data_IF_895601867249
#
_entry.id   IF_895601867249
#
_cell.length_a   1.000
_cell.length_b   1.000
_cell.length_c   1.000
_cell.angle_alpha   90.00
_cell.angle_beta   90.00
_cell.angle_gamma   90.00
#
_symmetry.space_group_name_H-M   'P 1'
#
loop_
_entity.id
_entity.type
_entity.pdbx_description
1 polymer ?
#
# COMPACT_ATOMS: atom_id res chain seq x y z
N UNK A 1 1.83 8.51 -28.93
CA UNK A 1 1.05 8.15 -28.05
C UNK A 1 1.98 6.75 -27.50
N UNK A 2 2.83 6.74 -27.09
CA UNK A 2 3.25 5.86 -26.12
C UNK A 2 3.31 4.92 -24.97
N UNK A 3 2.47 4.20 -25.22
CA UNK A 3 1.60 3.06 -24.20
C UNK A 3 2.93 2.48 -23.70
N UNK A 4 3.22 2.35 -22.22
CA UNK A 4 4.38 2.08 -22.06
C UNK A 4 3.51 0.39 -22.00
N UNK A 5 4.79 -0.51 -22.97
CA UNK A 5 4.71 -1.71 -23.67
C UNK A 5 5.45 -2.12 -21.98
N UNK A 6 4.92 -2.89 -21.06
CA UNK A 6 6.08 -3.91 -20.69
C UNK A 6 6.35 -4.75 -21.18
N UNK A 7 7.27 -5.13 -22.10
CA UNK A 7 8.04 -6.27 -22.81
C UNK A 7 8.90 -6.99 -21.69
N UNK A 8 8.39 -8.31 -21.66
CA UNK A 8 8.69 -9.55 -20.91
C UNK A 8 9.36 -10.73 -21.70
N UNK A 9 10.44 -10.70 -21.98
CA UNK A 9 11.63 -11.66 -22.31
C UNK A 9 11.18 -13.42 -21.60
N UNK A 10 10.61 -14.21 -22.90
CA UNK A 10 10.47 -15.49 -22.21
C UNK A 10 11.63 -16.36 -21.83
N UNK A 11 11.70 -17.05 -20.91
CA UNK A 11 12.47 -18.12 -21.14
C UNK A 11 12.05 -19.53 -20.05
N UNK A 12 11.83 -20.52 -20.93
CA UNK A 12 10.78 -21.57 -20.21
C UNK A 12 11.57 -22.49 -19.01
N UNK A 13 11.34 -22.55 -17.70
CA UNK A 13 11.70 -23.99 -16.90
C UNK A 13 10.82 -24.20 -15.93
N UNK A 14 10.69 -25.77 -15.57
CA UNK A 14 9.55 -26.98 -14.87
C UNK A 14 9.67 -26.49 -13.51
N UNK A 15 8.96 -27.35 -13.04
CA UNK A 15 8.18 -27.61 -11.31
C UNK A 15 9.14 -28.05 -11.01
N UNK A 16 9.69 -28.20 -9.42
CA UNK A 16 10.40 -28.64 -8.56
C UNK A 16 9.35 -29.04 -7.34
N UNK A 17 8.58 -29.63 -6.75
CA UNK A 17 7.96 -29.67 -5.04
C UNK A 17 8.60 -30.17 -4.24
N UNK A 18 8.40 -29.43 -3.23
CA UNK A 18 8.68 -29.81 -1.86
C UNK A 18 7.82 -29.57 -0.63
N UNK A 19 7.92 -31.00 0.19
CA UNK A 19 7.06 -31.04 1.14
C UNK A 19 8.20 -30.51 2.07
N UNK A 20 7.64 -29.74 3.37
CA UNK A 20 7.54 -29.85 5.10
C UNK A 20 6.03 -29.90 5.39
N UNK A 21 6.89 -30.77 7.04
CA UNK A 21 6.18 -31.08 7.90
C UNK A 21 5.97 -30.20 9.52
N UNK A 22 4.97 -29.67 9.79
CA UNK A 22 4.84 -29.02 11.47
C UNK A 22 5.00 -29.85 12.14
N UNK A 23 5.89 -29.33 13.41
CA UNK A 23 5.15 -29.63 14.61
C UNK A 23 4.48 -28.80 15.52
N UNK A 24 3.63 -29.21 16.33
CA UNK A 24 3.31 -27.72 17.25
C UNK A 24 3.27 -28.02 18.42
N UNK A 25 3.87 -26.81 19.42
CA UNK A 25 3.57 -26.65 21.03
C UNK A 25 2.27 -25.73 21.31
N UNK A 26 1.99 -26.25 22.56
CA UNK A 26 0.74 -25.42 23.01
C UNK A 26 1.30 -23.83 24.33
N UNK A 27 0.10 -23.30 23.89
CA UNK A 27 0.53 -22.02 24.64
C UNK A 27 -0.75 -22.08 25.71
N UNK A 28 -0.45 -21.78 26.79
CA UNK A 28 -1.44 -21.78 28.04
C UNK A 28 -1.58 -19.79 28.38
N UNK A 29 -3.37 -19.84 28.44
CA UNK A 29 -3.30 -18.19 28.88
C UNK A 29 -4.00 -18.52 30.19
N UNK A 30 -3.67 -17.56 30.76
CA UNK A 30 -4.54 -17.36 32.46
C UNK A 30 -5.26 -16.20 32.36
N UNK A 31 -6.73 -16.26 32.62
CA UNK A 31 -7.24 -15.11 32.40
C UNK A 31 -7.44 -14.39 33.49
N UNK A 32 -7.88 -12.82 33.83
CA UNK A 32 -7.81 -12.09 34.28
C UNK A 32 -9.17 -11.16 34.44
N UNK A 33 -10.49 -11.45 35.71
CA UNK A 33 -11.82 -10.84 36.00
C UNK A 33 -11.92 -9.24 35.98
N UNK A 34 -12.24 -8.70 35.38
CA UNK A 34 -12.18 -6.96 35.53
C UNK A 34 -14.02 -6.94 35.80
N UNK A 35 -14.34 -6.46 37.19
CA UNK A 35 -16.07 -6.00 37.64
C UNK A 35 -15.81 -4.55 37.36
N UNK A 36 -17.30 -4.38 36.70
CA UNK A 36 -17.62 -3.18 36.39
C UNK A 36 -18.60 -2.06 37.44
N UNK A 37 -18.39 -1.01 37.50
CA UNK A 37 -18.52 0.02 38.03
C UNK A 37 -20.25 0.58 37.56
N UNK A 38 -20.71 1.00 38.71
CA UNK A 38 -22.75 1.46 38.28
C UNK A 38 -22.65 2.72 37.86
N UNK A 39 -23.99 2.57 36.69
CA UNK A 39 -24.63 3.70 36.16
C UNK A 39 -25.17 4.77 37.36
N UNK A 40 -24.58 6.03 36.79
CA UNK A 40 -25.13 7.10 37.44
C UNK A 40 -26.52 7.77 35.98
N UNK A 41 -27.75 8.34 36.62
CA UNK A 41 -28.56 8.38 35.74
C UNK A 41 -28.69 10.01 35.68
N UNK A 42 -28.43 10.86 34.96
CA UNK A 42 -28.64 12.22 35.06
C UNK A 42 -30.14 12.47 34.00
N UNK A 43 -30.43 13.66 34.64
CA UNK A 43 -32.20 14.20 33.81
C UNK A 43 -31.47 14.98 32.80
N UNK A 44 -32.90 14.29 31.60
CA UNK A 44 -32.65 15.21 30.43
C UNK A 44 -33.54 16.23 30.18
N UNK A 45 -32.97 17.45 29.82
CA UNK A 45 -33.21 18.58 29.39
C UNK A 45 -33.54 18.39 27.89
N UNK A 46 -34.75 18.60 27.81
CA UNK A 46 -35.05 18.58 26.52
C UNK A 46 -34.71 19.87 25.82
N UNK A 47 -33.47 19.96 24.67
CA UNK A 47 -32.62 20.57 24.11
C UNK A 47 -34.07 21.15 22.80
N UNK A 48 -33.78 22.50 22.37
CA UNK A 48 -34.13 22.76 21.04
C UNK A 48 -33.24 22.36 19.83
N UNK A 49 -34.58 21.25 19.04
CA UNK A 49 -33.47 20.60 17.75
C UNK A 49 -33.28 22.04 16.55
N UNK A 50 -31.11 21.82 16.66
CA UNK A 50 -30.46 22.62 15.82
C UNK A 50 -31.14 22.43 14.23
N UNK A 51 -30.92 23.09 13.96
CA UNK A 51 -30.96 23.54 11.95
C UNK A 51 -30.31 22.36 12.05
N UNK A 52 -29.96 21.74 10.32
CA UNK A 52 -29.42 20.34 10.20
C UNK A 52 -28.06 21.23 9.78
N UNK A 53 -27.13 21.10 10.22
CA UNK A 53 -25.91 21.47 9.56
C UNK A 53 -25.39 21.37 8.07
N UNK A 54 -25.19 22.05 7.50
CA UNK A 54 -24.95 21.49 6.42
C UNK A 54 -23.80 19.93 5.67
N UNK A 55 -24.25 19.29 4.97
CA UNK A 55 -23.54 18.23 4.93
C UNK A 55 -22.23 18.34 5.21
N UNK A 56 -21.36 17.37 5.61
CA UNK A 56 -20.00 17.33 5.14
C UNK A 56 -19.33 16.90 4.04
N UNK A 57 -17.94 17.20 3.95
CA UNK A 57 -17.51 16.37 3.00
C UNK A 57 -18.26 14.97 2.72
N UNK A 58 -18.71 14.37 1.38
CA UNK A 58 -18.67 13.12 1.61
C UNK A 58 -17.95 12.24 0.33
N UNK A 59 -17.88 11.11 0.53
CA UNK A 59 -17.67 10.11 -0.66
C UNK A 59 -18.04 10.19 -1.91
N UNK A 60 -19.50 10.37 -1.91
CA UNK A 60 -20.39 10.37 -2.63
C UNK A 60 -20.44 11.43 -3.97
N UNK A 61 -19.60 12.65 -3.79
CA UNK A 61 -18.98 13.73 -4.31
C UNK A 61 -18.27 13.69 -4.92
N UNK A 62 -17.12 12.90 -4.74
CA UNK A 62 -15.93 12.12 -6.11
C UNK A 62 -16.53 12.20 -7.58
N UNK A 63 -15.54 12.25 -8.20
CA UNK A 63 -14.35 12.56 -8.27
C UNK A 63 -13.60 14.26 -7.59
N UNK A 64 -12.81 13.85 -6.48
CA UNK A 64 -12.25 15.17 -6.16
C UNK A 64 -11.20 15.59 -6.97
N UNK A 65 -11.08 17.16 -7.23
CA UNK A 65 -10.18 17.39 -7.73
C UNK A 65 -9.19 18.21 -7.23
N UNK A 66 -7.58 17.77 -7.76
CA UNK A 66 -6.54 18.35 -6.78
C UNK A 66 -6.97 19.70 -6.76
N UNK A 67 -6.61 20.65 -5.61
CA UNK A 67 -5.86 21.70 -4.81
C UNK A 67 -4.68 22.44 -5.49
N UNK A 68 -3.57 21.20 -5.58
CA UNK A 68 -2.23 21.56 -6.00
C UNK A 68 -1.74 20.32 -7.11
N UNK A 69 -1.87 20.83 -8.51
CA UNK A 69 -1.52 19.38 -8.99
C UNK A 69 0.38 19.43 -9.37
N UNK A 70 1.04 19.59 -8.30
CA UNK A 70 2.01 19.52 -8.53
C UNK A 70 2.52 18.28 -7.71
N UNK A 71 1.73 17.99 -6.70
CA UNK A 71 1.57 16.91 -6.09
C UNK A 71 1.72 15.70 -6.64
N UNK A 72 1.31 15.31 -8.60
CA UNK A 72 1.28 14.59 -8.96
C UNK A 72 1.77 14.03 -10.18
N UNK A 73 2.12 13.14 -11.22
CA UNK A 73 2.81 13.75 -11.81
C UNK A 73 2.69 14.25 -13.92
N UNK A 74 3.41 14.24 -14.11
CA UNK A 74 3.40 15.02 -15.63
C UNK A 74 2.61 14.16 -16.53
N UNK A 75 2.40 13.09 -16.46
CA UNK A 75 1.83 12.37 -17.55
C UNK A 75 0.54 12.11 -17.18
N UNK A 76 -0.03 12.38 -16.22
CA UNK A 76 -1.42 12.95 -15.66
C UNK A 76 -1.73 15.10 -15.62
N UNK A 77 -0.87 15.59 -15.12
CA UNK A 77 -0.88 16.85 -14.66
C UNK A 77 0.06 17.39 -15.69
N UNK A 78 -0.24 18.11 -17.13
CA UNK A 78 1.61 18.42 -17.40
C UNK A 78 1.76 19.77 -17.09
N UNK A 79 1.24 20.19 -16.30
CA UNK A 79 1.59 21.56 -15.41
C UNK A 79 2.29 21.60 -14.19
N UNK A 80 2.63 20.02 -13.93
CA UNK A 80 3.20 19.59 -12.69
C UNK A 80 5.12 19.79 -12.80
N UNK A 81 5.23 19.97 -13.33
CA UNK A 81 6.90 19.83 -13.51
C UNK A 81 7.33 18.66 -13.35
N UNK A 82 8.75 19.02 -13.83
CA UNK A 82 9.55 17.30 -13.59
C UNK A 82 10.05 16.94 -12.49
N UNK A 83 9.76 15.40 -12.37
CA UNK A 83 9.62 14.98 -11.07
C UNK A 83 11.59 14.56 -10.97
N UNK A 84 11.47 14.83 -9.42
CA UNK A 84 12.80 14.31 -9.02
C UNK A 84 13.18 13.86 -7.38
N UNK A 85 13.81 12.44 -7.62
CA UNK A 85 13.99 12.12 -6.33
C UNK A 85 14.26 12.65 -5.09
N UNK A 86 13.87 12.04 -3.94
CA UNK A 86 14.71 13.00 -2.65
C UNK A 86 16.38 13.31 -2.99
N UNK A 87 16.64 14.12 -3.06
CA UNK A 87 18.23 14.66 -2.85
C UNK A 87 19.00 14.58 -1.47
N UNK A 88 19.87 14.25 -1.64
CA UNK A 88 20.74 14.77 -0.25
C UNK A 88 21.23 12.87 0.79
N UNK A 89 21.84 13.24 1.44
CA UNK A 89 22.43 11.86 2.07
C UNK A 89 21.40 11.11 2.68
N UNK A 90 22.25 9.60 2.23
CA UNK A 90 20.71 8.54 2.88
C UNK A 90 20.86 8.90 4.34
N UNK A 91 19.61 8.54 5.26
CA UNK A 91 19.27 8.53 6.57
C UNK A 91 20.36 7.65 6.91
N UNK A 92 21.14 8.11 8.14
CA UNK A 92 21.48 7.39 9.09
C UNK A 92 20.80 6.17 10.34
N UNK A 93 21.28 5.51 10.69
CA UNK A 93 20.63 4.39 11.27
C UNK A 93 20.14 4.61 12.76
N UNK A 94 20.52 5.68 13.60
CA UNK A 94 19.82 6.10 14.18
C UNK A 94 19.23 6.90 13.86
N UNK A 95 18.86 7.95 13.22
CA UNK A 95 17.84 8.38 12.69
C UNK A 95 16.84 7.83 12.04
N UNK A 96 17.15 6.74 11.11
CA UNK A 96 15.82 5.63 10.89
C UNK A 96 15.19 5.14 12.02
N UNK A 97 16.34 5.35 12.99
CA UNK A 97 15.12 4.21 14.08
C UNK A 97 14.24 5.15 14.96
N UNK A 98 14.67 6.33 15.13
CA UNK A 98 13.80 7.59 15.44
C UNK A 98 12.66 7.67 15.11
N UNK A 99 12.46 7.84 13.15
CA UNK A 99 11.84 8.13 12.60
C UNK A 99 10.97 6.30 12.42
N UNK A 100 11.18 6.14 12.58
CA UNK A 100 10.82 4.49 12.69
C UNK A 100 9.41 4.16 13.67
N UNK A 101 10.40 4.40 15.48
CA UNK A 101 10.02 4.49 16.35
C UNK A 101 8.68 5.32 16.49
N UNK A 102 8.84 6.70 16.24
CA UNK A 102 7.81 8.10 15.87
C UNK A 102 6.16 7.20 14.95
N UNK A 103 7.19 7.00 14.03
CA UNK A 103 5.85 5.86 13.10
C UNK A 103 5.41 4.51 13.93
N UNK A 104 5.65 4.13 14.27
CA UNK A 104 4.88 3.12 14.77
C UNK A 104 4.18 3.68 16.03
N UNK A 105 5.32 4.48 16.82
CA UNK A 105 4.43 5.17 17.90
C UNK A 105 2.64 5.80 17.62
N UNK A 106 2.63 6.42 16.94
CA UNK A 106 1.51 7.12 15.66
C UNK A 106 0.48 6.15 15.31
N UNK A 107 1.24 5.05 14.99
CA UNK A 107 -0.23 3.84 14.66
C UNK A 107 -0.75 2.31 15.45
N UNK A 108 0.80 2.24 15.83
CA UNK A 108 0.37 1.04 17.10
C UNK A 108 1.72 1.03 17.97
N UNK A 109 1.46 2.02 19.18
CA UNK A 109 2.18 2.20 20.37
C UNK A 109 2.77 0.88 21.14
N UNK A 110 2.08 -0.17 21.00
CA UNK A 110 2.14 -1.45 21.59
C UNK A 110 3.22 -2.34 20.93
N UNK A 111 3.76 -2.12 19.77
CA UNK A 111 4.59 -2.45 18.94
C UNK A 111 5.72 -1.98 18.51
N UNK A 112 6.04 -0.73 19.15
CA UNK A 112 7.41 -0.11 18.95
C UNK A 112 8.25 -0.75 19.39
N UNK A 113 8.25 -1.16 20.52
CA UNK A 113 9.63 -2.01 20.83
C UNK A 113 9.61 -3.68 19.85
N UNK A 114 8.88 -4.43 19.57
CA UNK A 114 8.93 -5.19 18.08
C UNK A 114 9.63 -4.76 17.18
N UNK A 115 9.02 -3.49 16.74
CA UNK A 115 9.87 -2.98 15.32
C UNK A 115 10.98 -2.38 15.55
N UNK A 116 11.26 -1.84 16.91
CA UNK A 116 12.89 -1.51 17.14
C UNK A 116 14.06 -2.66 17.56
N UNK A 117 13.24 -3.90 17.60
CA UNK A 117 14.24 -5.32 17.35
C UNK A 117 14.44 -5.64 16.15
N UNK A 118 12.97 -5.60 15.19
CA UNK A 118 13.46 -6.31 13.90
C UNK A 118 14.31 -5.06 13.08
N UNK A 119 14.10 -3.95 13.26
CA UNK A 119 15.18 -3.36 12.73
C UNK A 119 16.30 -3.55 13.42
N UNK A 120 16.86 -3.22 14.15
CA UNK A 120 18.18 -3.42 14.75
C UNK A 120 18.72 -4.99 14.82
N UNK A 121 17.74 -5.86 14.84
CA UNK A 121 18.61 -7.24 15.71
C UNK A 121 18.17 -8.43 14.81
N UNK A 122 17.36 -8.40 14.58
CA UNK A 122 16.44 -9.80 13.69
C UNK A 122 17.70 -10.00 12.55
N UNK A 123 17.89 -10.97 12.39
CA UNK A 123 18.93 -11.73 11.53
C UNK A 123 18.86 -12.10 10.26
N UNK A 124 17.51 -12.71 9.84
CA UNK A 124 17.04 -12.50 9.23
C UNK A 124 16.40 -11.30 8.29
N UNK A 125 15.59 -10.81 8.43
CA UNK A 125 15.57 -9.26 8.11
C UNK A 125 16.73 -8.48 7.60
N UNK A 126 18.22 -8.87 8.91
CA UNK A 126 19.15 -8.19 8.49
C UNK A 126 20.20 -8.91 7.14
N UNK A 127 20.36 -9.86 6.87
CA UNK A 127 20.40 -10.71 5.77
C UNK A 127 19.68 -10.67 4.33
N UNK A 128 18.38 -10.69 4.56
CA UNK A 128 17.76 -9.91 3.40
C UNK A 128 17.63 -8.54 3.10
N UNK A 129 17.62 -7.59 4.18
CA UNK A 129 17.43 -6.76 3.54
C UNK A 129 18.80 -6.23 4.43
N UNK A 130 20.00 -5.87 3.99
CA UNK A 130 20.89 -5.12 4.71
C UNK A 130 21.14 -3.46 4.86
N UNK A 131 20.68 -3.26 3.84
CA UNK A 131 19.90 -1.90 3.87
C UNK A 131 19.35 -0.88 4.68
N UNK A 132 20.19 -0.26 6.13
CA UNK A 132 18.75 0.10 6.69
C UNK A 132 17.68 1.04 6.14
N UNK A 133 17.90 1.72 5.16
CA UNK A 133 16.27 2.86 5.00
C UNK A 133 15.45 1.80 4.30
N UNK A 134 15.76 0.42 3.70
CA UNK A 134 14.85 -0.70 2.74
C UNK A 134 14.52 -1.42 4.56
N UNK A 135 15.29 -1.57 5.18
CA UNK A 135 14.79 -1.95 6.43
C UNK A 135 13.95 -1.39 7.13
N UNK A 136 14.26 -0.35 7.38
CA UNK A 136 12.75 0.30 7.87
C UNK A 136 12.00 0.37 7.49
N UNK A 137 11.89 0.52 5.66
CA UNK A 137 10.97 0.60 4.97
C UNK A 137 10.00 -1.05 5.33
N UNK A 138 10.96 -1.86 4.95
CA UNK A 138 10.09 -3.28 5.76
C UNK A 138 9.35 -2.88 7.11
N UNK A 139 9.83 -2.97 7.91
CA UNK A 139 9.52 -2.48 9.32
C UNK A 139 8.40 -1.44 9.23
N UNK A 140 8.13 -0.29 8.93
CA UNK A 140 7.36 0.36 8.59
C UNK A 140 5.71 -0.30 7.96
N UNK A 141 5.50 -1.47 7.60
CA UNK A 141 4.66 -2.26 7.01
C UNK A 141 3.99 -3.03 8.44
N UNK A 142 4.56 -3.08 9.72
CA UNK A 142 3.68 -3.13 10.54
C UNK A 142 2.74 -2.14 10.94
N UNK A 143 1.45 -3.03 11.58
CA UNK A 143 0.10 -2.33 11.71
C UNK A 143 -0.42 -2.07 10.36
N UNK A 144 0.14 -2.14 9.16
CA UNK A 144 -0.74 -2.35 7.95
C UNK A 144 -0.89 -3.16 6.97
N UNK A 145 -1.75 -2.81 6.09
CA UNK A 145 -2.53 -4.27 5.16
C UNK A 145 -1.26 -5.27 4.81
N UNK A 146 -0.17 -4.49 4.75
CA UNK A 146 1.25 -5.12 4.33
C UNK A 146 2.12 -6.10 5.03
N UNK A 147 1.78 -6.08 6.31
CA UNK A 147 2.35 -6.42 7.87
C UNK A 147 2.76 -7.76 7.03
N UNK A 148 1.64 -8.84 6.80
CA UNK A 148 2.43 -9.88 5.86
C UNK A 148 3.59 -9.97 5.27
N UNK A 149 4.26 -9.19 4.56
CA UNK A 149 5.85 -8.67 3.91
C UNK A 149 6.63 -9.07 4.92
N UNK A 150 6.44 -8.49 5.92
CA UNK A 150 7.50 -8.72 6.81
C UNK A 150 7.84 -10.16 7.37
N UNK A 151 6.84 -11.00 7.46
CA UNK A 151 7.33 -12.35 7.34
C UNK A 151 8.22 -13.20 6.25
N UNK A 152 7.67 -12.76 5.09
CA UNK A 152 7.93 -13.16 4.01
C UNK A 152 9.74 -12.42 3.66
N UNK A 153 10.36 -11.23 3.83
CA UNK A 153 11.62 -10.54 3.73
C UNK A 153 12.44 -11.25 4.98
N UNK A 154 11.89 -11.52 6.09
CA UNK A 154 12.30 -12.58 7.24
C UNK A 154 12.70 -13.92 6.47
N UNK A 155 11.95 -14.71 5.59
CA UNK A 155 12.02 -15.96 5.11
C UNK A 155 12.78 -16.16 4.15
N UNK A 156 12.86 -16.79 3.71
CA UNK A 156 14.09 -17.68 2.11
C UNK A 156 13.11 -17.17 0.96
N UNK A 157 11.82 -16.55 0.79
CA UNK A 157 11.32 -16.12 -0.63
C UNK A 157 12.19 -15.22 -1.15
N UNK A 158 13.30 -14.54 -0.74
CA UNK A 158 13.79 -13.85 -1.83
C UNK A 158 15.44 -14.22 -1.04
N UNK A 159 16.65 -14.12 -1.74
CA UNK A 159 17.89 -13.99 -1.61
C UNK A 159 17.74 -12.73 -0.56
N UNK A 160 17.48 -11.56 -1.30
CA UNK A 160 17.89 -10.30 -0.87
C UNK A 160 16.68 -9.28 -1.17
N UNK A 161 17.12 -8.00 -0.86
CA UNK A 161 16.50 -6.43 -1.13
C UNK A 161 17.59 -5.49 -1.32
N UNK A 162 17.91 -4.95 -1.90
CA UNK A 162 19.21 -3.61 -2.29
C UNK A 162 18.47 -3.03 -3.47
N UNK A 163 18.97 -1.94 -3.10
CA UNK A 163 19.31 -1.02 -4.68
C UNK A 163 20.50 -1.45 -5.75
N UNK A 164 19.84 -0.80 -7.03
CA UNK A 164 20.63 -1.06 -8.24
C UNK A 164 19.99 -0.14 -9.24
N UNK A 165 21.29 -0.40 -10.41
CA UNK A 165 20.26 0.78 -11.49
C UNK A 165 19.37 -0.25 -12.39
N UNK A 166 18.46 0.62 -12.33
CA UNK A 166 17.24 0.13 -12.79
C UNK A 166 16.69 1.52 -13.90
N UNK A 167 16.02 1.41 -15.13
CA UNK A 167 15.44 2.36 -15.87
C UNK A 167 14.77 3.58 -15.21
N UNK A 168 14.45 4.33 -15.57
CA UNK A 168 14.18 5.81 -14.73
C UNK A 168 12.34 5.92 -14.42
N UNK A 169 12.02 5.08 -15.35
CA UNK A 169 10.54 4.63 -15.03
C UNK A 169 10.27 3.16 -13.92
N UNK A 170 11.29 2.83 -13.55
CA UNK A 170 10.94 1.39 -13.15
C UNK A 170 10.89 2.05 -11.27
N UNK A 171 10.19 1.55 -10.58
CA UNK A 171 10.75 1.98 -8.89
C UNK A 171 11.42 0.62 -8.17
N UNK A 172 10.72 -0.61 -8.60
CA UNK A 172 11.48 -1.51 -8.20
C UNK A 172 10.79 -2.38 -9.09
N UNK A 173 11.92 -4.00 -9.16
CA UNK A 173 11.39 -4.88 -9.30
C UNK A 173 11.94 -6.32 -8.90
N UNK A 174 11.09 -7.53 -8.98
CA UNK A 174 12.21 -8.93 -8.96
C UNK A 174 12.39 -8.73 -9.60
N UNK A 175 14.10 -9.37 -9.79
CA UNK A 175 14.89 -10.01 -10.27
C UNK A 175 15.28 -11.85 -10.42
N UNK A 176 15.80 -12.04 -11.50
CA UNK A 176 15.47 -13.44 -10.93
C UNK A 176 17.13 -13.57 -10.10
N UNK A 177 17.35 -14.73 -9.53
CA UNK A 177 18.23 -15.30 -8.61
C UNK A 177 20.15 -15.05 -9.27
N UNK A 178 20.69 -14.93 -8.85
CA UNK A 178 22.22 -14.12 -9.23
C UNK A 178 22.86 -15.79 -8.98
N UNK A 179 24.15 -16.12 -9.84
CA UNK A 179 25.37 -17.43 -9.65
C UNK A 179 25.15 -17.48 -8.54
N UNK A 180 24.86 -18.71 -7.92
CA UNK A 180 24.89 -19.73 -6.82
C UNK A 180 23.35 -18.79 -5.70
N UNK A 181 22.94 -17.98 -6.21
CA UNK A 181 21.38 -17.85 -5.27
C UNK A 181 20.43 -18.64 -5.97
N UNK A 182 19.31 -19.27 -4.98
CA UNK A 182 18.63 -20.33 -5.37
C UNK A 182 16.65 -19.35 -4.81
N UNK A 183 16.72 -18.27 -4.70
CA UNK A 183 15.39 -17.08 -4.45
C UNK A 183 15.90 -16.23 -5.50
N UNK A 184 14.68 -15.38 -5.88
CA UNK A 184 14.82 -14.06 -6.45
C UNK A 184 15.11 -13.00 -5.61
N UNK A 185 15.97 -11.47 -6.10
CA UNK A 185 15.87 -10.89 -5.28
C UNK A 185 15.19 -9.40 -5.52
N UNK A 186 14.38 -8.77 -4.69
CA UNK A 186 13.58 -7.29 -4.91
C UNK A 186 15.11 -6.12 -5.73
N UNK A 187 14.62 -5.79 -6.34
CA UNK A 187 15.24 -4.50 -6.62
C UNK A 187 14.55 -3.14 -6.57
N UNK A 188 15.59 -2.40 -5.87
CA UNK A 188 14.38 -1.47 -5.74
C UNK A 188 15.94 -0.53 -6.59
N UNK A 189 15.24 0.74 -7.37
CA UNK A 189 16.15 1.52 -8.10
C UNK A 189 16.96 2.56 -7.13
N UNK A 190 17.80 2.34 -7.45
CA UNK A 190 19.22 3.03 -6.80
C UNK A 190 18.62 5.00 -6.52
N UNK A 191 17.99 6.03 -7.59
CA UNK A 191 17.33 6.57 -7.71
C UNK A 191 16.83 6.82 -6.24
N UNK A 192 16.03 6.17 -5.69
CA UNK A 192 15.54 6.29 -4.18
C UNK A 192 15.92 5.73 -3.34
N UNK A 193 17.16 5.89 -3.27
CA UNK A 193 17.87 5.23 -1.68
C UNK A 193 17.49 6.26 -0.87
N UNK A 194 17.59 7.68 -1.37
CA UNK A 194 16.96 8.92 -0.11
C UNK A 194 16.27 9.15 0.02
N UNK A 195 14.95 8.16 -0.32
CA UNK A 195 13.70 8.76 -0.01
C UNK A 195 13.69 8.17 1.37
N UNK A 196 11.94 8.75 1.77
CA UNK A 196 11.82 8.41 3.60
C UNK A 196 11.28 7.01 2.97
N UNK A 197 11.78 6.16 3.89
CA UNK A 197 11.23 4.48 3.93
C UNK A 197 10.04 4.40 4.18
N UNK A 198 8.71 5.32 4.48
CA UNK A 198 7.51 5.52 4.35
C UNK A 198 6.72 5.31 3.02
N UNK A 199 7.73 5.89 2.01
CA UNK A 199 7.27 5.81 0.73
C UNK A 199 7.98 4.65 -0.30
N UNK A 200 8.60 4.14 0.67
CA UNK A 200 9.60 2.71 0.10
C UNK A 200 8.35 1.44 0.64
N UNK A 201 7.80 1.69 1.91
CA UNK A 201 7.45 0.48 2.30
C UNK A 201 6.32 -0.12 1.48
N UNK A 202 5.60 0.54 0.83
CA UNK A 202 4.56 0.18 0.04
C UNK A 202 5.00 -0.57 -1.18
N UNK A 203 5.92 -0.11 -1.60
CA UNK A 203 6.88 -0.67 -2.99
C UNK A 203 7.42 -1.61 -2.63
N UNK A 204 8.48 -1.75 -1.17
CA UNK A 204 8.91 -3.35 -0.95
C UNK A 204 7.06 -4.28 -0.58
N UNK A 205 6.38 -3.60 -0.20
CA UNK A 205 4.81 -4.63 0.45
C UNK A 205 4.79 -5.11 -1.35
N UNK A 206 4.29 -4.42 -2.53
CA UNK A 206 4.17 -4.98 -4.10
C UNK A 206 5.17 -5.81 -4.15
N UNK A 207 6.43 -5.59 -4.29
CA UNK A 207 7.39 -6.43 -5.06
C UNK A 207 7.10 -8.11 -4.08
N UNK A 208 6.86 -8.01 -3.24
CA UNK A 208 6.68 -9.35 -2.00
C UNK A 208 5.63 -10.04 -2.33
N UNK A 209 4.17 -9.73 -3.08
CA UNK A 209 3.29 -10.37 -3.79
C UNK A 209 3.79 -11.06 -5.02
N UNK A 210 4.83 -10.79 -5.60
CA UNK A 210 5.40 -11.82 -7.01
C UNK A 210 6.19 -12.61 -6.56
N UNK A 211 5.88 -13.66 -7.99
CA UNK A 211 7.05 -14.78 -6.89
C UNK A 211 7.97 -15.36 -8.05
N UNK A 212 7.80 -14.76 -9.36
CA UNK A 212 8.85 -14.70 -10.12
C UNK A 212 9.05 -12.92 -11.10
N UNK A 213 10.17 -12.93 -12.34
CA UNK A 213 10.40 -11.92 -13.07
C UNK A 213 9.35 -11.54 -14.22
N UNK A 214 7.98 -12.10 -14.02
CA UNK A 214 7.14 -12.01 -14.99
C UNK A 214 5.76 -11.92 -14.76
N UNK A 215 5.61 -10.82 -13.79
CA UNK A 215 3.99 -10.55 -13.65
C UNK A 215 3.45 -10.21 -14.49
N UNK A 216 2.20 -11.14 -14.62
CA UNK A 216 0.59 -10.71 -15.14
C UNK A 216 0.16 -9.54 -15.25
N UNK A 217 -0.40 -8.58 -16.28
CA UNK A 217 -1.17 -7.54 -15.94
C UNK A 217 -2.13 -7.61 -14.59
N UNK A 218 -2.90 -9.36 -14.33
CA UNK A 218 -3.33 -9.18 -12.76
C UNK A 218 -2.77 -9.32 -11.68
N UNK A 219 -1.56 -9.33 -11.58
CA UNK A 219 -0.60 -9.56 -10.45
C UNK A 219 -0.30 -8.15 -10.12
N UNK A 220 -0.35 -7.04 -11.13
CA UNK A 220 0.26 -5.56 -11.14
C UNK A 220 -1.18 -4.88 -10.78
N UNK A 221 -2.26 -5.09 -11.21
CA UNK A 221 -3.22 -4.59 -10.64
C UNK A 221 -3.92 -4.85 -9.07
N UNK A 222 -3.69 -6.06 -8.81
CA UNK A 222 -3.85 -6.62 -7.44
C UNK A 222 -2.96 -6.08 -6.69
N UNK A 223 -1.48 -6.12 -6.91
CA UNK A 223 -0.48 -5.54 -6.30
C UNK A 223 -0.52 -4.26 -6.16
N UNK A 224 -0.89 -3.39 -7.40
CA UNK A 224 -0.97 -1.97 -7.31
C UNK A 224 -2.26 -1.65 -6.18
N UNK A 225 -2.98 -2.19 -6.26
CA UNK A 225 -4.62 -2.40 -5.77
C UNK A 225 -4.07 -2.03 -4.21
N UNK A 226 -3.66 -2.70 -3.66
CA UNK A 226 -3.11 -3.87 -1.99
C UNK A 226 -2.13 -2.29 -1.80
N UNK A 227 -1.08 -2.15 -2.96
CA UNK A 227 0.20 -1.29 -1.95
C UNK A 227 -0.62 0.05 -1.91
N UNK A 228 -1.63 0.41 -3.22
CA UNK A 228 -2.53 2.31 -2.70
C UNK A 228 -3.20 2.10 -1.24
N UNK A 229 -3.63 1.31 -0.72
CA UNK A 229 -4.08 0.62 0.36
C UNK A 229 -3.29 0.66 1.42
N UNK A 230 -1.94 0.58 1.35
CA UNK A 230 -0.67 0.65 2.08
C UNK A 230 -0.31 2.01 2.35
N UNK A 231 -0.20 2.53 1.04
CA UNK A 231 0.23 3.66 1.15
C UNK A 231 -0.94 4.87 1.79
N UNK A 232 -1.87 4.58 1.57
CA UNK A 232 -3.12 5.49 2.33
C UNK A 232 -3.05 5.20 3.97
N UNK A 233 -2.60 3.97 4.29
CA UNK A 233 -2.09 3.78 5.74
C UNK A 233 -0.63 5.01 6.14
N UNK A 234 0.06 4.37 5.45
CA UNK A 234 1.26 5.48 4.94
C UNK A 234 0.81 7.31 5.39
N UNK A 235 -0.09 7.58 5.10
CA UNK A 235 -0.55 9.00 4.58
C UNK A 235 -1.33 9.42 6.22
N UNK A 236 -1.86 8.25 6.48
CA UNK A 236 -2.53 8.53 7.88
C UNK A 236 -1.83 8.76 9.12
N UNK A 237 -0.80 8.54 9.03
CA UNK A 237 0.04 8.38 10.39
C UNK A 237 1.50 9.33 9.52
N UNK A 238 1.62 9.54 8.63
CA UNK A 238 2.33 10.55 7.81
C UNK A 238 2.29 11.59 7.00
N UNK A 239 1.35 12.48 6.55
CA UNK A 239 0.88 12.80 5.89
C UNK A 239 1.66 13.89 5.55
N UNK A 240 2.73 14.43 5.64
CA UNK A 240 3.87 15.04 5.11
C UNK A 240 4.50 14.46 4.22
N UNK A 241 4.41 12.80 3.57
CA UNK A 241 4.75 12.05 2.74
C UNK A 241 4.20 12.52 1.36
N UNK A 242 2.80 13.01 1.30
CA UNK A 242 2.02 13.26 -0.08
C UNK A 242 2.07 14.41 0.20
N UNK A 243 2.67 15.50 0.46
CA UNK A 243 3.56 16.84 -0.05
C UNK A 243 5.32 16.72 0.22
N UNK A 244 5.51 16.08 0.25
CA UNK A 244 7.04 16.13 0.09
C UNK A 244 8.08 16.63 -1.39
N UNK A 245 6.86 16.23 -2.34
CA UNK A 245 7.07 16.68 -3.52
C UNK A 245 8.15 16.04 -4.55
N UNK A 246 8.59 14.91 -4.09
CA UNK A 246 9.72 13.85 -4.32
C UNK A 246 8.90 13.01 -5.39
N UNK A 247 9.57 12.44 -6.81
CA UNK A 247 9.49 11.12 -7.30
C UNK A 247 8.39 10.59 -7.06
N UNK A 248 9.20 9.82 -6.11
CA UNK A 248 7.74 8.27 -5.76
C UNK A 248 7.01 8.79 -4.67
N UNK A 249 7.24 10.33 -3.90
CA UNK A 249 5.34 10.66 -3.45
C UNK A 249 4.49 10.64 -4.77
N UNK A 250 5.05 11.60 -5.52
CA UNK A 250 4.31 11.87 -6.80
C UNK A 250 3.70 10.38 -7.23
N UNK A 251 4.47 9.91 -7.77
CA UNK A 251 4.14 8.62 -8.52
C UNK A 251 2.64 7.76 -8.00
N UNK A 252 3.49 7.65 -6.84
CA UNK A 252 2.37 7.57 -5.23
C UNK A 252 1.06 7.99 -5.38
N UNK A 253 0.97 9.30 -4.69
CA UNK A 253 -0.19 10.08 -5.01
C UNK A 253 -1.25 9.99 -6.53
N UNK A 254 -0.49 10.08 -7.48
CA UNK A 254 -1.30 9.87 -8.61
C UNK A 254 -2.06 8.42 -8.55
N UNK A 255 -1.02 7.56 -8.34
CA UNK A 255 -1.95 6.13 -8.09
C UNK A 255 -2.91 6.48 -7.45
N UNK A 256 -2.45 6.75 -5.72
CA UNK A 256 -3.78 6.85 -4.48
C UNK A 256 -4.79 7.92 -5.34
N UNK A 257 -4.62 8.63 -5.96
CA UNK A 257 -5.48 9.36 -6.41
C UNK A 257 -6.89 8.79 -6.89
N UNK A 258 -5.97 8.09 -8.57
CA UNK A 258 -7.14 7.24 -8.99
C UNK A 258 -7.92 6.03 -8.07
N UNK A 259 -6.90 5.68 -7.21
CA UNK A 259 -8.08 5.00 -6.05
C UNK A 259 -9.40 5.47 -5.02
N UNK A 260 -8.55 6.65 -4.20
CA UNK A 260 -9.70 7.23 -4.11
C UNK A 260 -10.50 7.57 -5.35
N UNK A 261 -10.35 8.31 -5.90
CA UNK A 261 -11.77 8.90 -6.61
C UNK A 261 -12.12 7.91 -7.42
N UNK A 262 -11.93 5.81 -7.43
CA UNK A 262 -12.93 5.10 -7.65
C UNK A 262 -13.80 4.64 -7.08
N UNK A 263 -14.94 4.16 -7.48
CA UNK A 263 -15.85 3.23 -6.69
C UNK A 263 -17.05 3.91 -7.09
N UNK A 264 -18.36 3.00 -6.38
CA UNK A 264 -19.78 3.66 -6.74
C UNK A 264 -20.26 4.31 -5.29
N UNK A 265 -20.89 5.48 -5.13
CA UNK A 265 -21.50 6.12 -4.56
C UNK A 265 -20.36 6.30 -3.42
N UNK A 266 -20.01 5.87 -1.84
CA UNK A 266 -19.28 6.22 -0.78
C UNK A 266 -18.36 5.31 -0.91
N UNK A 267 -18.46 4.48 -1.77
CA UNK A 267 -17.61 3.13 -1.21
C UNK A 267 -16.04 3.21 -2.64
N UNK A 268 -15.06 2.55 -1.97
CA UNK A 268 -14.08 3.02 -2.69
C UNK A 268 -14.39 1.47 -3.60
N UNK A 269 -13.58 1.56 -4.76
CA UNK A 269 -14.10 0.38 -6.29
C UNK A 269 -12.72 0.21 -6.94
N UNK A 270 -12.22 -0.36 -7.44
CA UNK A 270 -11.49 -0.42 -9.07
C UNK A 270 -11.78 -0.42 -10.18
N UNK A 271 -13.24 -0.87 -10.54
CA UNK A 271 -13.72 -1.04 -11.87
C UNK A 271 -14.68 0.14 -12.28
N UNK A 272 -15.01 0.95 -11.03
CA UNK A 272 -15.85 1.81 -11.94
C UNK A 272 -15.72 3.81 -11.22
N UNK A 273 -16.22 4.66 -11.22
CA UNK A 273 -15.93 5.42 -10.92
C UNK A 273 -17.39 6.19 -11.02
N UNK A 274 -17.48 7.23 -9.96
CA UNK A 274 -18.72 8.23 -9.71
C UNK A 274 -18.83 9.43 -10.73
N UNK A 275 -17.96 9.29 -11.41
CA UNK A 275 -17.99 10.47 -12.86
C UNK A 275 -16.54 9.39 -13.80
N UNK A 276 -17.06 10.64 -14.86
CA UNK A 276 -15.94 9.77 -16.45
C UNK A 276 -14.71 9.42 -15.73
N UNK A 277 -14.06 10.46 -14.89
CA UNK A 277 -12.77 10.57 -15.23
C UNK A 277 -12.04 10.70 -13.59
N UNK A 278 -11.19 9.73 -13.04
CA UNK A 278 -10.69 9.63 -11.71
C UNK A 278 -9.98 11.04 -11.28
N UNK A 279 -9.56 11.34 -12.39
CA UNK A 279 -8.34 12.84 -12.38
C UNK A 279 -8.88 14.05 -12.37
N UNK A 280 -9.56 14.46 -12.14
CA UNK A 280 -10.72 15.66 -12.50
C UNK A 280 -9.71 16.87 -12.78
N UNK A 281 -9.31 17.71 -14.14
CA UNK A 281 -8.59 18.63 -15.13
C UNK A 281 -7.54 17.91 -15.55
N UNK A 282 -7.21 16.74 -15.51
CA UNK A 282 -6.02 15.62 -15.82
C UNK A 282 -6.20 14.61 -17.25
N UNK A 283 -5.17 13.91 -17.68
CA UNK A 283 -5.94 13.03 -18.85
C UNK A 283 -6.60 12.15 -17.94
N UNK A 284 -7.28 11.86 -18.85
CA UNK A 284 -8.63 11.10 -18.32
C UNK A 284 -8.37 9.19 -18.56
N UNK A 285 -8.87 9.28 -17.34
CA UNK A 285 -8.92 7.79 -16.99
C UNK A 285 -10.01 6.63 -16.26
N UNK A 286 -10.68 6.23 -16.90
CA UNK A 286 -12.06 5.71 -16.41
C UNK A 286 -12.34 4.99 -14.41
N UNK A 287 -11.37 4.61 -14.48
CA UNK A 287 -11.19 3.71 -13.15
C UNK A 287 -10.07 3.70 -12.58
N UNK A 288 -10.06 2.87 -11.37
CA UNK A 288 -8.29 2.64 -11.06
C UNK A 288 -7.87 1.60 -12.11
N UNK A 289 -8.72 0.75 -12.02
CA UNK A 289 -8.35 -0.38 -12.92
C UNK A 289 -8.13 -0.41 -14.53
N UNK A 290 -8.77 0.77 -14.78
CA UNK A 290 -8.14 1.54 -16.24
C UNK A 290 -6.71 1.98 -16.68
N UNK A 291 -6.12 1.69 -15.66
CA UNK A 291 -4.67 2.15 -15.37
C UNK A 291 -3.69 0.92 -16.11
N UNK A 292 -4.04 -0.20 -15.73
CA UNK A 292 -3.65 -1.43 -16.22
C UNK A 292 -4.34 -2.06 -17.62
N UNK A 293 -3.21 -2.54 -18.26
CA UNK A 293 -3.83 -3.01 -19.67
C UNK A 293 -4.45 -4.38 -19.43
N UNK A 294 -5.93 -4.19 -20.31
CA UNK A 294 -7.16 -5.14 -20.42
C UNK A 294 -6.68 -6.35 -21.22
N UNK A 295 -6.21 -7.39 -20.31
CA UNK A 295 -6.61 -8.51 -21.35
C UNK A 295 -5.00 -9.61 -20.60
N UNK A 296 -4.83 -9.67 -19.49
CA UNK A 296 -3.93 -10.51 -19.14
C UNK A 296 -4.12 -11.96 -18.97
N UNK A 297 -3.96 -12.79 -19.63
CA UNK A 297 -5.12 -14.02 -19.95
C UNK A 297 -4.37 -15.43 -18.78
N UNK A 298 -3.51 -14.93 -17.84
CA UNK A 298 -3.07 -15.99 -17.02
C UNK A 298 -3.30 -15.62 -14.98
N UNK A 299 -4.35 -16.24 -15.09
CA UNK A 299 -4.58 -16.71 -13.52
C UNK A 299 -2.79 -17.10 -12.91
N UNK A 300 -2.54 -16.68 -12.35
CA UNK A 300 -1.19 -17.05 -11.75
C UNK A 300 -1.25 -17.40 -9.95
N UNK A 301 -0.57 -18.63 -9.65
CA UNK A 301 -0.74 -18.79 -8.34
C UNK A 301 -0.55 -17.56 -7.11
N UNK A 302 -1.81 -17.20 -6.36
CA UNK A 302 -1.34 -16.46 -4.94
C UNK A 302 -0.16 -17.12 -4.20
N UNK A 303 0.33 -15.93 -3.64
CA UNK A 303 1.02 -16.15 -2.29
C UNK A 303 1.23 -16.02 -0.77
N UNK A 304 2.17 -16.56 -0.02
CA UNK A 304 1.48 -16.58 1.46
C UNK A 304 1.23 -14.89 1.91
N UNK A 305 1.65 -13.91 1.26
CA UNK A 305 1.59 -12.33 2.35
C UNK A 305 0.37 -12.20 1.03
N UNK A 306 -0.16 -12.54 0.03
CA UNK A 306 -1.38 -12.19 -0.94
C UNK A 306 -2.30 -12.54 0.14
N UNK A 307 -2.68 -14.06 0.33
CA UNK A 307 -3.87 -14.44 1.47
C UNK A 307 -3.85 -14.21 2.95
N UNK A 308 -2.83 -13.76 3.19
CA UNK A 308 -2.77 -12.92 4.49
C UNK A 308 -3.27 -11.25 4.66
N UNK A 309 -2.83 -10.73 3.49
CA UNK A 309 -3.52 -9.44 3.33
C UNK A 309 -4.59 -9.94 2.94
N UNK A 310 -5.09 -10.43 2.06
CA UNK A 310 -7.01 -10.50 1.92
C UNK A 310 -7.74 -10.21 3.16
N UNK A 311 -7.24 -11.24 4.22
CA UNK A 311 -7.57 -11.53 5.52
C UNK A 311 -7.92 -10.32 6.09
N UNK A 312 -6.80 -9.20 6.31
CA UNK A 312 -6.87 -8.01 6.76
C UNK A 312 -7.83 -6.72 6.10
N UNK A 313 -7.81 -6.93 4.51
CA UNK A 313 -8.63 -5.90 4.26
C UNK A 313 -10.34 -6.68 4.08
N UNK A 314 -10.74 -8.34 4.89
CA UNK A 314 -11.45 -8.45 4.39
C UNK A 314 -12.50 -7.82 5.79
N UNK A 315 -13.98 -7.45 5.18
CA UNK A 315 -14.97 -6.74 5.43
C UNK A 315 -15.68 -7.85 6.78
N UNK A 316 -15.96 -7.60 8.24
CA UNK A 316 -16.73 -8.65 8.71
C UNK A 316 -17.61 -9.35 7.91
N UNK A 317 -17.30 -10.98 8.35
CA UNK A 317 -18.21 -12.15 7.60
C UNK A 317 -18.01 -12.62 6.11
N UNK A 318 -16.73 -11.42 5.62
CA UNK A 318 -16.06 -11.72 4.30
C UNK A 318 -15.06 -12.83 4.41
N UNK A 319 -15.01 -13.75 3.62
CA UNK A 319 -13.76 -14.48 3.25
C UNK A 319 -13.35 -14.62 1.91
N UNK A 320 -11.94 -14.31 1.98
CA UNK A 320 -10.97 -14.45 1.02
C UNK A 320 -11.18 -15.46 0.07
N UNK A 321 -11.21 -15.29 -1.24
CA UNK A 321 -11.34 -16.62 -2.64
C UNK A 321 -10.48 -17.85 -1.92
N UNK A 322 -10.66 -18.75 -1.71
CA UNK A 322 -9.97 -19.93 -1.57
C UNK A 322 -8.34 -19.98 -2.79
N UNK A 323 -7.10 -20.29 -2.46
CA UNK A 323 -5.89 -20.10 -3.05
C UNK A 323 -5.74 -18.14 -2.60
N UNK A 324 -6.19 -17.35 -2.79
CA UNK A 324 -6.04 -16.31 -3.34
C UNK A 324 -5.07 -16.08 -4.38
N UNK A 325 -5.49 -16.03 -5.76
CA UNK A 325 -4.60 -16.39 -6.76
C UNK A 325 -4.58 -14.77 -7.56
N UNK A 326 -3.79 -14.52 -8.44
CA UNK A 326 -4.01 -13.56 -9.14
C UNK A 326 -4.81 -13.74 -10.31
N UNK A 327 -6.51 -13.93 -9.85
CA UNK A 327 -7.15 -13.86 -10.72
C UNK A 327 -8.46 -13.24 -10.75
N UNK A 328 -9.58 -13.19 -11.04
CA UNK A 328 -10.88 -12.26 -11.93
C UNK A 328 -11.21 -12.21 -10.09
N UNK A 329 -11.40 -13.51 -9.54
CA UNK A 329 -12.22 -13.65 -7.57
C UNK A 329 -11.71 -12.82 -6.78
N UNK A 330 -10.37 -12.96 -6.71
CA UNK A 330 -9.29 -11.95 -5.86
C UNK A 330 -9.62 -10.41 -6.24
N UNK A 331 -9.24 -10.06 -7.64
CA UNK A 331 -10.05 -8.47 -7.72
C UNK A 331 -11.33 -7.98 -7.38
N UNK A 332 -12.29 -9.43 -7.48
CA UNK A 332 -13.80 -9.24 -7.14
C UNK A 332 -13.58 -8.70 -5.40
N UNK A 333 -13.24 -9.70 -4.93
CA UNK A 333 -12.79 -9.50 -3.88
C UNK A 333 -12.37 -8.15 -2.76
N UNK A 334 -10.74 -8.01 -3.48
CA UNK A 334 -10.34 -6.56 -3.32
C UNK A 334 -11.62 -5.40 -3.30
N UNK A 335 -12.50 -5.15 -4.74
CA UNK A 335 -13.21 -4.66 -5.16
C UNK A 335 -13.99 -4.05 -4.12
N UNK A 336 -14.95 -5.78 -3.54
CA UNK A 336 -16.24 -5.51 -2.52
C UNK A 336 -15.16 -5.11 -0.61
N UNK A 337 -14.12 -5.32 -0.81
CA UNK A 337 -13.31 -5.20 0.85
C UNK A 337 -11.91 -4.08 0.51
N UNK A 338 -11.78 -3.37 1.04
CA UNK A 338 -11.28 -2.09 0.95
C UNK A 338 -10.35 -1.90 2.34
N UNK A 339 -10.74 -2.43 3.31
CA UNK A 339 -9.95 -2.15 4.63
C UNK A 339 -10.49 -1.18 5.53
N UNK A 340 -10.32 0.06 4.72
CA UNK A 340 -10.46 1.40 5.30
C UNK A 340 -12.01 1.69 5.03
N UNK A 341 -12.17 2.47 6.28
CA UNK A 341 -13.22 3.13 6.93
C UNK A 341 -13.52 4.10 5.78
N UNK A 342 -15.57 4.63 5.67
CA UNK A 342 -14.94 5.85 4.83
C UNK A 342 -14.42 6.69 5.18
N UNK A 343 -14.37 7.52 6.46
CA UNK A 343 -13.75 8.37 7.16
C UNK A 343 -12.21 8.55 6.67
N UNK A 344 -11.34 7.55 6.49
CA UNK A 344 -10.27 7.04 6.43
C UNK A 344 -9.84 7.74 5.09
N UNK A 345 -10.76 6.92 4.00
CA UNK A 345 -10.57 7.72 2.48
C UNK A 345 -10.64 9.05 2.61
N UNK A 346 -11.53 9.92 3.23
CA UNK A 346 -11.70 11.13 3.22
C UNK A 346 -10.74 11.93 3.56
N UNK A 347 -10.09 11.43 4.72
CA UNK A 347 -8.85 11.71 5.16
C UNK A 347 -7.75 11.76 4.54
N UNK A 348 -7.40 10.38 3.64
CA UNK A 348 -6.57 10.25 2.59
C UNK A 348 -6.58 11.14 1.56
N UNK A 349 -7.75 11.45 1.26
CA UNK A 349 -8.48 13.10 0.30
C UNK A 349 -7.34 14.01 0.37
N UNK A 350 -7.47 14.37 1.78
CA UNK A 350 -7.30 15.48 2.25
C UNK A 350 -5.86 15.24 2.35
N UNK A 351 -5.11 14.45 2.84
CA UNK A 351 -3.95 14.52 2.63
C UNK A 351 -2.95 14.56 1.04
N UNK A 352 -3.68 14.13 0.58
CA UNK A 352 -3.27 14.07 -0.97
C UNK A 352 -4.12 15.74 -1.67
N UNK A 353 -3.91 16.55 -0.80
CA UNK A 353 -4.93 17.92 -1.07
C UNK A 353 -5.70 18.19 -2.31
N UNK A 354 -6.96 16.98 -2.19
CA UNK A 354 -7.78 17.24 -3.13
C UNK A 354 -8.95 17.89 -2.61
N UNK A 355 -9.56 18.41 -3.45
CA UNK A 355 -11.07 19.04 -2.66
C UNK A 355 -11.83 18.26 -2.30
N UNK A 356 -12.29 18.14 -1.31
CA UNK A 356 -13.23 17.37 -0.46
C UNK A 356 -14.56 18.25 -0.30
N UNK A 357 -14.76 19.87 -0.34
CA UNK A 357 -15.70 20.60 -0.08
C UNK A 357 -16.54 20.09 -0.84
N UNK A 358 -17.75 20.63 -0.07
CA UNK A 358 -19.25 20.23 -0.89
C UNK A 358 -19.82 21.15 -1.63
N UNK A 359 -19.95 20.67 -3.01
CA UNK A 359 -20.12 21.37 -4.57
C UNK A 359 -20.97 22.36 -3.74
N UNK A 360 -20.53 23.80 -3.98
CA UNK A 360 -21.36 24.84 -3.36
C UNK A 360 -22.53 25.21 -4.62
N UNK A 361 -23.66 24.80 -4.65
CA UNK A 361 -24.77 25.29 -5.09
C UNK A 361 -24.82 26.51 -5.61
N UNK A 362 -24.53 26.84 -6.70
CA UNK A 362 -24.12 28.11 -7.74
C UNK A 362 -25.51 28.42 -7.82
#
# INVERSE_FOLDING_TARGET
MDTEVFVALRVPHRPVASRLRRAALPLVIAGALLTAPAAVTVPAAAAAVPAPRPSGPSLEQRPFPPTDVRLFTPEVYPASGPMVPAAGPAPGQLELSLRLSSTLGRRCPARVGEGSLLFSVDPGLRRTVPDPNLRAAAVALLCTFGEPAVAVLRGTAFTGVRYAALPPASIAQVAPPGPGETAPNIVVNSRYRNEDFRLLAPVLFHETLHQDTNPSNKEELIAGALDSLVYAQQLLTAPEQAISGTELARRQNTKLMARVNSGPGARLGLFTANGPNVYPGGTPLSSFAAAFPSGGPATTPGNTALRRTLRLIAAPGATPPPGANFDDATLQFIDANQGLSPAEVLHTAQNLRLDTAPLRTR
#
